data_IF_676296219910
#
_entry.id   IF_676296219910
#
_cell.length_a   1.000
_cell.length_b   1.000
_cell.length_c   1.000
_cell.angle_alpha   90.00
_cell.angle_beta   90.00
_cell.angle_gamma   90.00
#
_symmetry.space_group_name_H-M   'P 1'
#
loop_
_entity.id
_entity.type
_entity.pdbx_description
1 polymer ?
#
# COMPACT_ATOMS: atom_id res chain seq x y z
N UNK A 1 52.50 -19.97 -21.99
CA UNK A 1 51.71 -21.23 -20.95
C UNK A 1 50.34 -19.79 -20.46
N UNK A 2 50.90 -18.60 -20.49
CA UNK A 2 50.13 -17.58 -19.23
C UNK A 2 48.93 -17.38 -19.65
N UNK A 3 49.25 -16.78 -21.51
CA UNK A 3 47.16 -16.35 -22.16
C UNK A 3 46.21 -17.43 -21.88
N UNK A 4 46.25 -18.59 -21.59
CA UNK A 4 45.32 -19.75 -21.81
C UNK A 4 44.42 -19.40 -19.80
N UNK A 5 45.48 -18.93 -19.43
CA UNK A 5 45.25 -18.55 -17.51
C UNK A 5 44.22 -17.70 -17.54
N UNK A 6 44.61 -16.35 -18.13
CA UNK A 6 44.00 -15.13 -18.03
C UNK A 6 42.36 -15.49 -18.15
N UNK A 7 42.30 -15.99 -19.68
CA UNK A 7 40.93 -16.41 -20.56
C UNK A 7 40.37 -16.80 -19.93
N UNK A 8 40.66 -17.56 -18.93
CA UNK A 8 39.76 -18.46 -18.03
C UNK A 8 39.35 -17.72 -16.45
N UNK A 9 40.31 -17.14 -16.20
CA UNK A 9 39.41 -16.00 -14.90
C UNK A 9 39.02 -15.53 -15.47
N UNK A 10 39.06 -14.37 -16.78
CA UNK A 10 38.03 -14.09 -17.24
C UNK A 10 36.70 -14.46 -17.37
N UNK A 11 36.59 -15.42 -17.87
CA UNK A 11 35.05 -16.29 -17.62
C UNK A 11 34.73 -16.82 -16.44
N UNK A 12 36.11 -16.75 -15.60
CA UNK A 12 35.19 -17.08 -13.71
C UNK A 12 34.22 -15.55 -13.04
N UNK A 13 34.96 -14.76 -13.71
CA UNK A 13 34.77 -13.22 -12.90
C UNK A 13 33.77 -13.04 -14.02
N UNK A 14 32.91 -13.47 -14.86
CA UNK A 14 32.14 -12.89 -15.53
C UNK A 14 30.98 -13.88 -15.70
N UNK A 15 31.53 -15.29 -14.67
CA UNK A 15 30.14 -16.22 -14.39
C UNK A 15 29.88 -15.56 -12.82
N UNK A 16 30.65 -15.20 -12.13
CA UNK A 16 30.61 -14.69 -10.68
C UNK A 16 29.55 -13.40 -10.74
N UNK A 17 29.77 -12.76 -11.63
CA UNK A 17 29.16 -11.19 -11.95
C UNK A 17 27.49 -11.29 -12.07
N UNK A 18 27.02 -12.45 -12.59
CA UNK A 18 25.81 -13.19 -12.96
C UNK A 18 25.02 -13.84 -11.48
N UNK A 19 25.78 -14.35 -10.81
CA UNK A 19 25.34 -14.72 -9.42
C UNK A 19 25.62 -13.78 -8.40
N UNK A 20 25.76 -12.19 -8.63
CA UNK A 20 25.43 -11.91 -7.50
C UNK A 20 24.43 -11.00 -7.72
N UNK A 21 23.47 -11.30 -7.30
CA UNK A 21 21.77 -10.79 -8.09
C UNK A 21 21.75 -9.63 -7.16
N UNK A 22 21.65 -8.79 -8.22
CA UNK A 22 21.17 -7.22 -8.42
C UNK A 22 19.68 -7.36 -7.36
N UNK A 23 19.67 -6.38 -6.36
CA UNK A 23 18.77 -6.79 -5.24
C UNK A 23 18.13 -5.31 -6.88
N UNK A 24 17.11 -6.24 -6.94
CA UNK A 24 15.96 -4.92 -7.06
C UNK A 24 15.54 -3.92 -6.21
N UNK A 25 16.17 -2.75 -6.39
CA UNK A 25 15.44 -2.08 -5.25
C UNK A 25 13.51 -1.86 -6.20
N UNK A 26 12.99 -2.67 -5.24
CA UNK A 26 11.79 -3.35 -4.86
C UNK A 26 11.03 -1.84 -5.06
N UNK A 27 10.71 -1.38 -6.57
CA UNK A 27 9.83 -0.51 -6.33
C UNK A 27 8.95 -0.61 -5.61
N UNK A 28 8.12 0.51 -4.58
CA UNK A 28 7.41 0.94 -3.94
C UNK A 28 6.21 1.23 -4.83
N UNK A 29 5.38 -0.02 -5.54
CA UNK A 29 4.02 0.24 -5.85
C UNK A 29 3.75 -1.40 -6.50
N UNK A 30 3.44 -2.44 -6.03
CA UNK A 30 2.56 -3.49 -6.38
C UNK A 30 1.55 -4.05 -5.73
N UNK A 31 1.01 -3.26 -4.86
CA UNK A 31 -0.22 -3.60 -4.11
C UNK A 31 -1.91 -3.85 -5.19
N UNK A 32 -1.07 -3.85 -6.55
CA UNK A 32 -2.08 -4.17 -7.60
C UNK A 32 -2.66 -5.27 -7.28
N UNK A 33 -3.78 -5.42 -6.34
CA UNK A 33 -4.82 -6.52 -6.42
C UNK A 33 -4.85 -7.09 -4.92
N UNK A 34 -4.29 -6.03 -3.56
CA UNK A 34 -4.66 -6.26 -2.85
C UNK A 34 -5.71 -5.46 -2.27
N UNK A 35 -6.61 -6.50 -1.52
CA UNK A 35 -8.30 -5.50 -1.38
C UNK A 35 -8.40 -6.10 0.43
N UNK A 36 -9.18 -4.98 0.99
CA UNK A 36 -9.60 -5.36 2.33
C UNK A 36 -11.11 -5.85 2.39
N UNK A 37 -11.69 -6.77 2.56
CA UNK A 37 -12.75 -7.45 2.26
C UNK A 37 -13.45 -7.53 3.39
N UNK A 38 -14.62 -7.18 3.43
CA UNK A 38 -15.34 -7.51 5.20
C UNK A 38 -16.81 -8.20 4.67
N UNK A 39 -16.67 -9.04 5.59
CA UNK A 39 -17.50 -10.25 5.49
C UNK A 39 -17.63 -10.57 7.31
N UNK A 40 -18.71 -12.00 7.38
CA UNK A 40 -18.70 -12.80 8.64
C UNK A 40 -17.21 -14.03 8.79
N UNK A 41 -16.98 -14.31 9.56
CA UNK A 41 -16.03 -15.47 9.73
C UNK A 41 -16.16 -16.95 9.07
N UNK A 42 -17.68 -17.13 8.80
CA UNK A 42 -17.71 -18.52 8.66
C UNK A 42 -17.56 -18.32 7.28
N UNK A 43 -17.85 -16.95 6.21
CA UNK A 43 -18.31 -16.97 4.76
C UNK A 43 -17.34 -16.83 4.02
N UNK A 44 -15.86 -16.55 4.57
CA UNK A 44 -14.64 -15.89 3.86
C UNK A 44 -13.76 -16.79 3.01
N UNK A 45 -14.23 -18.42 3.32
CA UNK A 45 -13.44 -19.44 2.82
C UNK A 45 -14.12 -19.38 1.57
N UNK A 46 -15.29 -19.43 1.77
CA UNK A 46 -16.92 -19.18 0.56
C UNK A 46 -16.06 -18.45 -0.33
N UNK A 47 -16.10 -17.35 0.44
CA UNK A 47 -15.89 -16.31 -0.55
C UNK A 47 -14.46 -16.38 -1.96
N UNK A 48 -13.79 -16.92 -0.89
CA UNK A 48 -12.58 -16.63 -1.62
C UNK A 48 -12.37 -18.01 -2.52
N UNK A 49 -12.81 -19.07 -2.11
CA UNK A 49 -12.89 -19.61 -3.30
C UNK A 49 -14.01 -19.55 -4.54
N UNK A 50 -15.37 -18.88 -4.28
CA UNK A 50 -15.88 -18.17 -5.71
C UNK A 50 -15.44 -17.61 -6.50
N UNK A 51 -14.34 -16.70 -5.81
CA UNK A 51 -14.01 -15.51 -6.22
C UNK A 51 -12.50 -15.65 -7.07
N UNK A 52 -11.94 -16.86 -6.25
CA UNK A 52 -10.21 -17.15 -6.76
C UNK A 52 -9.54 -16.16 -5.97
N UNK A 53 -9.91 -15.38 -5.16
CA UNK A 53 -8.82 -14.95 -3.81
C UNK A 53 -7.96 -15.40 -3.50
N UNK A 54 -6.88 -14.86 -2.76
CA UNK A 54 -6.19 -15.99 -2.07
C UNK A 54 -5.67 -14.75 -0.69
N UNK A 55 -6.64 -16.11 0.59
CA UNK A 55 -6.55 -14.99 1.48
C UNK A 55 -5.15 -15.21 2.10
N UNK A 56 -4.49 -13.37 2.29
CA UNK A 56 -3.37 -13.52 3.11
C UNK A 56 -3.28 -13.47 4.71
N UNK A 57 -4.44 -12.65 5.46
CA UNK A 57 -4.58 -12.73 6.59
C UNK A 57 -5.86 -12.43 6.79
N UNK A 58 -6.36 -12.81 7.81
CA UNK A 58 -7.92 -12.61 8.56
C UNK A 58 -7.63 -11.72 9.73
N UNK A 59 -8.37 -10.90 10.28
CA UNK A 59 -8.82 -10.50 11.53
C UNK A 59 -10.14 -10.97 11.65
N UNK A 60 -10.59 -11.85 12.38
CA UNK A 60 -11.94 -12.96 12.54
C UNK A 60 -12.88 -12.06 13.52
N UNK A 61 -12.49 -11.36 14.30
CA UNK A 61 -12.82 -10.67 15.76
C UNK A 61 -14.01 -9.70 14.95
N UNK A 62 -13.55 -8.47 13.97
CA UNK A 62 -13.89 -7.73 13.15
C UNK A 62 -14.46 -8.27 11.90
N UNK A 63 -14.59 -9.09 11.22
CA UNK A 63 -15.05 -9.77 9.72
C UNK A 63 -13.81 -9.34 8.72
N UNK A 64 -12.87 -8.55 8.84
CA UNK A 64 -11.70 -8.13 8.22
C UNK A 64 -10.85 -9.31 7.92
N UNK A 65 -10.79 -9.43 6.46
CA UNK A 65 -10.13 -9.96 5.95
C UNK A 65 -9.29 -9.72 4.76
N UNK A 66 -7.81 -9.92 4.79
CA UNK A 66 -6.79 -8.74 3.72
C UNK A 66 -6.69 -10.09 2.44
N UNK A 67 -7.04 -9.61 1.51
CA UNK A 67 -7.26 -10.64 -0.17
C UNK A 67 -6.56 -10.31 -1.05
N UNK A 68 -5.71 -11.43 -1.75
CA UNK A 68 -5.27 -10.86 -2.84
C UNK A 68 -6.09 -11.72 -4.49
N UNK A 69 -6.77 -10.31 -4.80
CA UNK A 69 -7.28 -10.85 -6.51
C UNK A 69 -6.35 -11.65 -7.60
N UNK A 70 -7.21 -12.40 -8.02
CA UNK A 70 -5.79 -13.28 -9.63
C UNK A 70 -6.01 -12.61 -10.00
N UNK A 71 -4.57 -12.61 -10.96
CA UNK A 71 -3.97 -11.75 -11.73
C UNK A 71 -4.77 -11.57 -12.99
N UNK A 72 -5.54 -12.65 -13.52
CA UNK A 72 -6.31 -12.26 -14.35
C UNK A 72 -7.85 -11.70 -14.07
N UNK A 73 -7.99 -10.94 -13.22
CA UNK A 73 -9.49 -10.44 -13.10
C UNK A 73 -9.09 -8.77 -13.47
N UNK A 74 -10.05 -8.70 -14.50
CA UNK A 74 -10.50 -6.97 -14.76
C UNK A 74 -11.16 -6.50 -13.41
N UNK A 75 -10.14 -5.49 -13.12
CA UNK A 75 -10.60 -4.56 -11.65
C UNK A 75 -12.15 -3.86 -11.89
N UNK A 76 -12.76 -3.93 -12.81
CA UNK A 76 -13.82 -2.89 -12.77
C UNK A 76 -15.27 -3.73 -12.64
N UNK A 77 -15.08 -5.47 -13.50
CA UNK A 77 -16.05 -5.57 -13.73
C UNK A 77 -15.65 -6.94 -12.54
N UNK A 78 -14.76 -7.43 -11.95
CA UNK A 78 -14.87 -8.32 -10.43
C UNK A 78 -15.23 -7.47 -9.82
N UNK A 79 -15.14 -6.19 -9.47
CA UNK A 79 -15.36 -5.38 -8.10
C UNK A 79 -16.87 -5.35 -8.17
N UNK A 80 -17.68 -5.33 -9.56
CA UNK A 80 -18.96 -5.18 -9.37
C UNK A 80 -19.32 -6.67 -8.95
N UNK A 81 -19.47 -7.64 -10.01
CA UNK A 81 -19.43 -8.88 -9.53
C UNK A 81 -19.27 -9.20 -7.60
N UNK A 82 -18.24 -8.68 -7.24
CA UNK A 82 -18.18 -9.31 -6.11
C UNK A 82 -19.13 -8.40 -5.02
N UNK A 83 -19.05 -6.95 -4.87
CA UNK A 83 -20.37 -6.06 -4.53
C UNK A 83 -21.33 -7.06 -4.23
N UNK A 84 -21.98 -8.01 -5.60
CA UNK A 84 -23.33 -8.23 -5.51
C UNK A 84 -23.36 -8.90 -5.11
N UNK A 85 -22.16 -10.06 -4.28
CA UNK A 85 -22.62 -11.45 -3.44
C UNK A 85 -23.03 -11.08 -1.80
N UNK A 86 -24.17 -11.46 -1.51
CA UNK A 86 -24.67 -11.79 -0.18
C UNK A 86 -23.92 -11.76 0.60
N UNK A 87 -22.80 -12.45 0.67
CA UNK A 87 -21.97 -12.11 1.48
C UNK A 87 -21.17 -11.66 1.91
N UNK A 88 -20.92 -10.62 1.01
CA UNK A 88 -19.68 -9.46 0.64
C UNK A 88 -20.36 -8.23 1.59
N UNK A 89 -19.76 -7.86 2.47
CA UNK A 89 -20.18 -6.83 3.24
C UNK A 89 -19.86 -5.21 2.73
N UNK A 90 -18.66 -5.71 2.36
CA UNK A 90 -17.78 -4.48 1.83
C UNK A 90 -16.52 -5.11 1.59
N UNK A 91 -15.80 -4.70 0.35
CA UNK A 91 -14.70 -4.09 -0.42
C UNK A 91 -14.12 -3.10 -0.81
N UNK A 92 -12.58 -2.87 0.37
CA UNK A 92 -12.02 -1.49 -0.68
C UNK A 92 -10.32 -2.25 -0.97
N UNK A 93 -9.78 -1.45 -2.43
CA UNK A 93 -8.53 -1.47 -2.23
C UNK A 93 -7.12 -1.31 -0.84
N UNK A 94 -6.72 -1.94 -1.07
CA UNK A 94 -5.40 -1.72 0.19
C UNK A 94 -4.60 -1.00 -0.60
N UNK A 95 -4.26 0.47 -0.45
CA UNK A 95 -3.78 1.50 -0.56
C UNK A 95 -3.45 2.61 0.22
N UNK A 96 -2.29 3.29 -0.13
CA UNK A 96 -1.37 3.89 0.60
C UNK A 96 -2.25 5.43 1.01
N UNK A 97 -3.05 5.63 2.00
CA UNK A 97 -3.42 6.72 3.15
C UNK A 97 -2.41 8.04 3.19
N UNK A 98 -2.80 9.03 2.08
CA UNK A 98 -2.17 10.20 2.44
C UNK A 98 -2.34 10.89 3.78
N UNK A 99 -1.85 10.66 4.83
CA UNK A 99 -2.22 11.64 6.00
C UNK A 99 -1.87 13.21 5.69
N UNK A 100 -3.02 13.91 6.94
CA UNK A 100 -3.06 15.53 5.89
C UNK A 100 -1.68 16.53 6.53
N UNK A 101 -0.74 15.72 7.53
CA UNK A 101 0.30 16.11 7.86
C UNK A 101 1.73 15.38 6.99
N UNK A 102 1.35 14.36 6.00
CA UNK A 102 2.26 14.26 5.00
C UNK A 102 2.42 14.69 4.19
N UNK A 103 1.25 15.95 3.34
CA UNK A 103 1.02 16.44 2.52
C UNK A 103 2.63 17.22 2.14
N UNK A 104 2.69 16.45 0.55
CA UNK A 104 3.80 17.40 -0.11
C UNK A 104 4.41 18.87 -0.17
N UNK A 105 5.03 19.10 0.82
CA UNK A 105 5.58 20.42 1.20
C UNK A 105 5.20 20.78 2.55
N UNK A 106 4.95 19.68 3.15
CA UNK A 106 5.07 19.83 4.79
C UNK A 106 6.54 19.87 5.18
N UNK A 107 7.30 20.72 6.01
CA UNK A 107 8.57 20.48 6.21
C UNK A 107 8.56 20.35 7.49
N UNK A 108 8.53 19.38 8.24
CA UNK A 108 8.63 18.53 10.09
C UNK A 108 10.05 18.65 9.87
N UNK A 109 10.05 20.41 10.57
CA UNK A 109 11.46 20.52 11.23
C UNK A 109 11.38 20.07 12.83
N UNK A 110 12.57 20.09 13.31
CA UNK A 110 12.42 20.18 14.94
C UNK A 110 12.43 21.60 15.34
N UNK A 111 12.49 22.64 14.65
CA UNK A 111 11.63 23.88 15.38
C UNK A 111 10.49 24.40 14.56
N UNK A 112 9.45 24.28 16.15
CA UNK A 112 8.09 24.61 16.08
C UNK A 112 7.68 26.18 15.55
N UNK A 113 9.16 26.67 15.10
CA UNK A 113 9.08 28.14 14.69
C UNK A 113 8.58 28.03 12.97
N UNK A 114 9.41 27.16 12.58
CA UNK A 114 10.06 26.46 11.14
C UNK A 114 8.60 25.95 10.68
N UNK A 115 7.98 25.12 11.42
CA UNK A 115 6.78 24.42 11.30
C UNK A 115 5.40 25.35 11.05
N UNK A 116 5.65 26.23 12.08
CA UNK A 116 4.31 26.84 12.15
C UNK A 116 4.80 28.29 10.48
N UNK A 117 5.81 28.58 10.35
CA UNK A 117 6.07 29.01 8.95
C UNK A 117 5.21 28.50 7.74
N UNK A 118 5.05 27.29 7.83
CA UNK A 118 4.99 26.71 6.51
C UNK A 118 3.52 26.27 6.53
N UNK A 119 2.47 26.96 7.69
CA UNK A 119 0.93 26.66 7.95
C UNK A 119 0.69 27.93 6.88
N UNK A 120 -0.86 27.38 6.01
CA UNK A 120 -1.10 28.32 5.52
C UNK A 120 -2.44 28.88 6.24
N UNK A 121 -3.12 29.79 6.45
CA UNK A 121 -4.37 30.26 7.01
C UNK A 121 -3.51 30.28 8.74
N UNK A 122 -2.70 31.04 9.21
CA UNK A 122 -2.65 31.08 10.36
C UNK A 122 -3.71 32.12 10.96
N UNK A 123 -4.52 32.35 10.89
CA UNK A 123 -5.15 33.22 11.56
C UNK A 123 -6.03 32.35 12.59
N UNK A 124 -6.39 33.21 14.09
CA UNK A 124 -7.52 31.91 14.84
C UNK A 124 -8.73 32.99 14.88
N UNK A 125 -9.04 31.76 14.36
CA UNK A 125 -11.58 31.87 14.59
C UNK A 125 -11.83 31.62 15.72
N UNK A 126 -13.16 32.39 15.78
CA UNK A 126 -14.05 31.55 16.80
C UNK A 126 -14.74 30.28 16.06
N UNK A 127 -14.38 28.80 16.81
CA UNK A 127 -15.17 27.49 16.52
C UNK A 127 -16.16 27.09 17.23
N UNK A 128 -17.13 26.97 17.58
CA UNK A 128 -18.24 26.72 18.91
C UNK A 128 -17.95 27.18 19.84
N UNK A 129 -17.54 28.34 19.97
CA UNK A 129 -16.75 29.05 21.60
C UNK A 129 -15.27 29.06 21.43
N UNK A 130 -14.66 28.16 21.01
CA UNK A 130 -13.42 28.42 21.34
C UNK A 130 -12.40 28.89 20.39
N UNK A 131 -11.25 29.44 20.77
CA UNK A 131 -10.34 29.68 19.20
C UNK A 131 -9.22 28.65 18.62
N UNK A 132 -9.40 28.69 17.81
CA UNK A 132 -8.84 27.45 16.75
C UNK A 132 -7.54 28.28 15.54
N UNK A 133 -6.67 27.73 15.04
CA UNK A 133 -6.64 27.69 13.86
C UNK A 133 -7.34 27.83 12.47
N UNK A 134 -7.20 28.83 11.56
CA UNK A 134 -8.42 28.72 10.54
C UNK A 134 -8.39 27.05 9.60
N UNK A 135 -7.20 26.58 9.68
CA UNK A 135 -6.99 25.57 8.92
C UNK A 135 -7.48 24.07 9.51
N UNK A 136 -8.13 24.43 11.11
CA UNK A 136 -8.78 23.23 11.90
C UNK A 136 -10.22 23.11 10.92
N UNK A 137 -10.92 24.11 10.87
CA UNK A 137 -12.49 24.54 10.05
C UNK A 137 -12.76 25.09 8.47
N UNK A 138 -11.69 25.13 7.46
CA UNK A 138 -11.43 25.57 6.65
C UNK A 138 -11.30 23.57 5.87
#
# INVERSE_FOLDING_TARGET
MRCKVERQILAWLLGLVTLLGIPCAGSASDDEGEFILRCSPEAIHEIVRRHGFTLIRSHESQGIHFVLAPASARPEHFLSDLRSDPDVQGIEPDIDVMLAEARPGLKVDQSTASILDTLRNRSVVPFYGSRVLSSYVD
#
